data_IF_271261058538
#
_entry.id   IF_271261058538
#
_cell.length_a   1.000
_cell.length_b   1.000
_cell.length_c   1.000
_cell.angle_alpha   90.00
_cell.angle_beta   90.00
_cell.angle_gamma   90.00
#
_symmetry.space_group_name_H-M   'P 1'
#
loop_
_entity.id
_entity.type
_entity.pdbx_description
1 polymer ?
#
# COMPACT_ATOMS: atom_id res chain seq x y z
N UNK A 1 -3.58 39.21 -1.63
CA UNK A 1 -4.18 37.98 -2.00
C UNK A 1 -3.90 37.41 -3.32
N UNK A 2 -3.18 36.66 -3.66
CA UNK A 2 -3.44 35.71 -4.52
C UNK A 2 -3.77 34.67 -4.65
N UNK A 3 -5.08 35.07 -5.89
CA UNK A 3 -6.40 34.23 -6.24
C UNK A 3 -5.48 33.33 -7.55
N UNK A 4 -5.37 31.67 -6.96
CA UNK A 4 -5.60 30.77 -7.59
C UNK A 4 -6.45 30.60 -8.54
N UNK A 5 -6.20 31.01 -9.92
CA UNK A 5 -7.52 30.91 -10.87
C UNK A 5 -7.20 29.47 -10.68
N UNK A 6 -8.78 28.88 -10.46
CA UNK A 6 -9.13 27.47 -11.10
C UNK A 6 -9.66 27.50 -12.35
N UNK A 7 -8.62 27.44 -13.08
CA UNK A 7 -8.86 26.90 -14.61
C UNK A 7 -10.29 26.17 -14.91
N UNK A 8 -11.18 26.87 -15.99
CA UNK A 8 -12.60 26.14 -16.20
C UNK A 8 -12.03 24.85 -16.77
N UNK A 9 -12.80 23.56 -16.56
CA UNK A 9 -12.82 22.59 -16.84
C UNK A 9 -12.93 22.22 -17.91
N UNK A 10 -11.17 21.64 -18.38
CA UNK A 10 -10.66 20.94 -19.58
C UNK A 10 -11.20 20.20 -20.25
N UNK A 11 -11.65 19.88 -21.30
CA UNK A 11 -12.71 18.91 -21.53
C UNK A 11 -11.09 17.73 -22.09
N UNK A 12 -11.27 16.37 -22.66
CA UNK A 12 -10.86 15.58 -22.55
C UNK A 12 -11.26 14.84 -24.39
N UNK A 13 -9.77 15.20 -25.14
CA UNK A 13 -10.59 14.45 -26.55
C UNK A 13 -8.97 13.94 -27.78
N UNK A 14 -9.06 12.76 -27.45
CA UNK A 14 -8.28 11.84 -28.36
C UNK A 14 -6.91 11.82 -27.34
N UNK A 15 -6.97 11.64 -26.55
CA UNK A 15 -5.94 11.74 -25.32
C UNK A 15 -5.07 13.73 -25.51
N UNK A 16 -5.99 14.36 -25.72
CA UNK A 16 -5.58 15.68 -25.24
C UNK A 16 -6.75 16.51 -24.60
N UNK A 17 -5.27 17.95 -24.03
CA UNK A 17 -6.77 18.46 -23.04
C UNK A 17 -6.66 20.12 -23.76
N UNK A 18 -7.76 20.61 -24.14
CA UNK A 18 -7.60 22.02 -24.80
C UNK A 18 -8.13 23.25 -23.89
N UNK A 19 -7.66 24.26 -23.61
CA UNK A 19 -7.73 25.19 -22.70
C UNK A 19 -7.74 26.51 -24.07
N UNK A 20 -8.98 27.24 -23.51
CA UNK A 20 -9.50 28.91 -23.71
C UNK A 20 -8.55 29.67 -23.27
N UNK A 21 -7.71 30.52 -23.77
CA UNK A 21 -6.89 31.73 -23.22
C UNK A 21 -7.71 33.29 -23.08
N UNK A 22 -7.60 33.39 -21.57
CA UNK A 22 -8.54 34.45 -20.86
C UNK A 22 -8.95 35.62 -22.31
N UNK A 23 -7.10 36.11 -22.39
CA UNK A 23 -7.15 37.21 -23.26
C UNK A 23 -7.41 37.52 -24.58
N UNK A 24 -6.71 36.44 -25.34
CA UNK A 24 -7.00 36.31 -26.68
C UNK A 24 -7.95 35.64 -27.16
N UNK A 25 -9.12 34.83 -26.51
CA UNK A 25 -9.74 34.02 -26.81
C UNK A 25 -9.23 33.18 -27.53
N UNK A 26 -7.85 32.85 -27.76
CA UNK A 26 -6.79 31.50 -28.15
C UNK A 26 -7.47 30.09 -27.81
N UNK A 27 -7.77 29.08 -28.99
CA UNK A 27 -7.84 27.81 -28.18
C UNK A 27 -6.56 26.97 -27.96
N UNK A 28 -5.80 26.17 -27.36
CA UNK A 28 -4.22 25.92 -27.44
C UNK A 28 -4.61 24.50 -26.75
N UNK A 29 -3.70 23.55 -27.06
CA UNK A 29 -3.43 22.47 -26.65
C UNK A 29 -3.08 22.62 -25.24
N UNK A 30 -3.65 22.51 -24.02
CA UNK A 30 -3.16 22.63 -22.98
C UNK A 30 -2.25 21.60 -22.39
N UNK A 31 -2.70 19.85 -23.00
CA UNK A 31 -1.58 19.10 -22.44
C UNK A 31 -1.87 17.64 -23.43
N UNK A 32 -0.93 17.28 -24.13
CA UNK A 32 -1.16 15.43 -24.37
C UNK A 32 -0.92 14.35 -23.67
N UNK A 33 -1.82 13.38 -23.61
CA UNK A 33 -1.74 12.62 -22.16
C UNK A 33 -1.28 11.09 -22.72
N UNK A 34 -0.26 10.73 -22.78
CA UNK A 34 0.61 9.74 -23.26
C UNK A 34 -0.21 8.17 -22.95
N UNK A 35 0.18 7.98 -24.48
CA UNK A 35 -0.23 6.69 -25.18
C UNK A 35 -1.83 6.51 -25.66
N UNK A 36 -2.05 7.90 -25.43
CA UNK A 36 -3.34 8.25 -26.20
C UNK A 36 -3.13 8.83 -27.86
N UNK A 37 -4.19 9.14 -28.26
CA UNK A 37 -3.86 9.26 -29.91
C UNK A 37 -3.30 10.11 -30.46
N UNK A 38 -3.22 11.44 -29.68
CA UNK A 38 -2.35 12.79 -29.63
C UNK A 38 -1.46 12.19 -29.74
N UNK A 39 -0.66 11.49 -28.82
CA UNK A 39 0.84 11.65 -28.26
C UNK A 39 1.21 10.43 -29.45
N UNK A 40 0.52 9.66 -29.94
CA UNK A 40 0.56 8.35 -30.64
C UNK A 40 1.32 8.92 -32.25
N UNK A 41 0.31 10.19 -32.30
CA UNK A 41 0.78 10.83 -33.43
C UNK A 41 1.59 11.57 -33.78
N UNK A 42 2.25 11.94 -32.66
CA UNK A 42 3.54 12.84 -32.21
C UNK A 42 3.87 14.30 -33.18
N UNK A 43 2.17 14.62 -33.58
CA UNK A 43 1.63 15.66 -33.92
C UNK A 43 1.19 16.77 -33.32
N UNK A 44 0.34 16.89 -32.18
CA UNK A 44 0.00 17.55 -31.48
C UNK A 44 1.09 17.79 -30.04
N UNK A 45 1.38 18.66 -29.54
CA UNK A 45 2.43 18.99 -28.72
C UNK A 45 1.63 20.09 -27.61
N UNK A 46 1.69 20.51 -26.54
CA UNK A 46 1.33 21.40 -25.40
C UNK A 46 1.95 22.34 -26.03
N UNK A 47 1.33 23.95 -25.86
CA UNK A 47 0.91 25.05 -26.24
C UNK A 47 1.18 24.96 -27.84
N UNK A 48 0.57 24.46 -28.51
CA UNK A 48 0.19 24.37 -29.81
C UNK A 48 -1.29 25.53 -29.47
N UNK A 49 -1.52 25.96 -30.61
CA UNK A 49 -2.67 27.37 -30.95
C UNK A 49 -3.46 26.63 -32.40
N UNK A 50 -4.97 26.32 -31.97
CA UNK A 50 -5.60 25.46 -32.44
C UNK A 50 -5.75 26.72 -33.40
N UNK A 51 -6.53 26.89 -35.16
CA UNK A 51 -6.66 27.66 -35.88
C UNK A 51 -8.37 26.90 -35.95
N UNK A 52 -7.84 26.02 -36.60
CA UNK A 52 -9.15 25.04 -37.69
C UNK A 52 -9.14 23.44 -37.63
N UNK A 53 -10.00 23.32 -37.18
CA UNK A 53 -10.37 21.80 -36.91
C UNK A 53 -11.45 21.30 -38.30
N UNK A 54 -11.11 20.86 -39.20
CA UNK A 54 -11.77 19.34 -40.48
C UNK A 54 -12.11 21.55 -41.17
N UNK A 55 -11.09 22.48 -41.22
CA UNK A 55 -11.73 23.69 -41.99
C UNK A 55 -12.13 24.24 -41.20
N UNK A 56 -13.17 24.15 -40.23
CA UNK A 56 -14.13 25.05 -39.01
C UNK A 56 -12.93 26.02 -38.77
N UNK A 57 -12.86 27.20 -38.87
CA UNK A 57 -11.69 28.07 -37.34
C UNK A 57 -12.51 27.92 -36.00
N UNK A 58 -12.01 27.65 -35.55
CA UNK A 58 -12.34 27.47 -33.86
C UNK A 58 -12.00 29.02 -33.02
N UNK A 59 -11.62 29.97 -33.97
CA UNK A 59 -11.37 31.17 -32.95
C UNK A 59 -12.95 31.84 -32.87
N UNK A 60 -13.07 32.15 -31.39
CA UNK A 60 -14.05 32.62 -30.81
C UNK A 60 -15.09 31.76 -30.15
N UNK A 61 -14.57 30.48 -30.65
CA UNK A 61 -15.07 29.31 -29.89
C UNK A 61 -15.32 28.85 -28.73
N UNK A 62 -15.76 28.34 -28.04
CA UNK A 62 -15.48 27.69 -26.49
C UNK A 62 -14.80 25.99 -26.66
N UNK A 63 -13.98 25.59 -25.48
CA UNK A 63 -13.75 24.60 -25.79
C UNK A 63 -14.87 23.25 -25.95
N UNK A 64 -15.78 23.18 -25.78
CA UNK A 64 -17.23 22.59 -25.67
C UNK A 64 -17.17 22.58 -26.81
N UNK A 65 -17.33 23.90 -27.45
CA UNK A 65 -17.99 23.80 -28.97
C UNK A 65 -16.96 22.88 -29.95
N UNK A 66 -15.71 23.16 -29.89
CA UNK A 66 -14.79 22.60 -30.73
C UNK A 66 -14.86 21.17 -30.11
N UNK A 67 -15.05 20.57 -29.12
CA UNK A 67 -15.00 19.06 -29.04
C UNK A 67 -16.30 18.22 -29.62
N UNK A 68 -17.53 19.36 -29.81
CA UNK A 68 -18.72 19.03 -30.41
C UNK A 68 -18.35 18.63 -31.82
N UNK A 69 -17.30 19.26 -32.40
CA UNK A 69 -16.67 19.63 -33.76
C UNK A 69 -16.25 18.42 -34.01
N UNK A 70 -15.23 18.18 -33.37
CA UNK A 70 -14.19 16.67 -32.77
C UNK A 70 -15.30 15.91 -32.81
N UNK A 71 -16.27 15.49 -31.87
CA UNK A 71 -17.03 13.92 -31.84
C UNK A 71 -17.56 13.76 -33.04
N UNK A 72 -18.43 14.76 -33.64
CA UNK A 72 -19.16 14.58 -35.16
C UNK A 72 -17.62 13.78 -36.24
N UNK A 73 -16.59 13.67 -36.39
CA UNK A 73 -15.53 13.73 -37.03
C UNK A 73 -15.54 12.08 -37.00
N UNK A 74 -15.60 11.70 -38.26
CA UNK A 74 -16.04 9.85 -38.39
C UNK A 74 -14.80 9.62 -38.62
N UNK A 75 -13.29 9.75 -38.75
CA UNK A 75 -12.68 8.82 -39.22
C UNK A 75 -11.39 10.01 -39.60
N UNK A 76 -10.83 10.92 -39.63
CA UNK A 76 -9.35 12.00 -40.15
C UNK A 76 -10.20 13.14 -39.59
N UNK A 77 -9.08 13.73 -38.44
CA UNK A 77 -9.34 14.96 -37.97
C UNK A 77 -7.72 16.02 -38.68
N UNK A 78 -8.35 16.71 -39.29
CA UNK A 78 -7.49 18.14 -39.93
C UNK A 78 -7.79 18.86 -38.72
N UNK A 79 -6.03 18.92 -38.35
CA UNK A 79 -5.70 20.28 -37.81
C UNK A 79 -4.48 21.25 -38.62
N UNK A 80 -5.48 22.59 -38.16
CA UNK A 80 -3.98 23.86 -38.87
C UNK A 80 -3.96 24.26 -37.07
N UNK A 81 -2.69 24.33 -37.27
CA UNK A 81 -1.99 24.91 -35.70
C UNK A 81 -0.89 25.89 -36.32
N UNK A 82 -1.00 26.40 -34.85
CA UNK A 82 0.52 27.43 -35.10
C UNK A 82 1.03 26.61 -34.35
N UNK A 83 2.38 25.88 -34.08
CA UNK A 83 3.25 25.45 -33.18
C UNK A 83 3.88 26.93 -32.05
N UNK A 84 4.13 25.99 -30.78
CA UNK A 84 4.14 26.38 -29.91
C UNK A 84 5.36 26.76 -29.88
N UNK A 85 6.77 27.13 -28.81
CA UNK A 85 7.76 27.98 -28.65
C UNK A 85 8.22 26.56 -27.71
N UNK A 86 7.67 25.91 -27.02
CA UNK A 86 8.56 24.96 -25.72
C UNK A 86 8.09 23.34 -26.41
N UNK A 87 9.47 22.65 -27.98
CA UNK A 87 9.19 21.51 -27.73
C UNK A 87 10.33 20.84 -26.60
N UNK A 88 9.67 20.38 -25.42
CA UNK A 88 10.72 19.61 -24.54
C UNK A 88 10.34 18.10 -24.84
N UNK A 89 11.13 17.17 -25.91
CA UNK A 89 11.33 16.01 -25.73
C UNK A 89 12.20 15.76 -24.41
N UNK A 90 11.34 14.79 -23.52
CA UNK A 90 12.14 14.11 -22.06
C UNK A 90 12.28 12.65 -22.32
N UNK A 91 13.46 12.54 -22.32
CA UNK A 91 14.30 10.75 -22.10
C UNK A 91 13.57 10.83 -20.34
N UNK A 92 12.47 10.11 -20.42
CA UNK A 92 12.00 9.48 -18.92
C UNK A 92 12.55 8.25 -18.48
N UNK A 93 12.87 7.88 -16.81
CA UNK A 93 13.46 7.12 -16.58
C UNK A 93 12.37 6.47 -15.92
N UNK A 94 11.85 4.88 -16.33
CA UNK A 94 9.88 4.44 -15.54
C UNK A 94 10.46 4.59 -14.50
N UNK A 95 9.24 5.01 -13.61
CA UNK A 95 9.31 5.37 -12.02
C UNK A 95 8.21 4.50 -12.09
N UNK A 96 7.79 3.73 -11.44
CA UNK A 96 6.57 2.73 -10.25
C UNK A 96 6.62 3.24 -9.09
N UNK A 97 5.36 3.21 -8.46
CA UNK A 97 5.03 3.89 -7.50
C UNK A 97 3.81 2.95 -6.53
N UNK A 98 3.74 2.13 -5.91
CA UNK A 98 2.66 2.28 -4.79
C UNK A 98 1.61 3.09 -4.20
N UNK A 99 0.81 2.45 -4.61
CA UNK A 99 -0.55 4.16 -3.94
C UNK A 99 -0.47 4.41 -2.79
N UNK A 100 -0.49 4.87 -1.75
CA UNK A 100 -1.11 5.10 -0.48
C UNK A 100 -2.19 5.64 0.59
N UNK A 101 -3.34 5.66 -0.86
CA UNK A 101 -4.53 6.13 -0.71
C UNK A 101 -5.38 5.65 -1.80
N UNK A 102 -6.79 6.20 -1.64
CA UNK A 102 -7.93 6.00 -2.64
C UNK A 102 -7.86 7.48 -2.86
N UNK A 103 -8.21 7.18 -4.61
CA UNK A 103 -8.38 8.54 -5.25
C UNK A 103 -9.29 8.24 -6.57
N UNK A 104 -10.14 9.81 -6.41
CA UNK A 104 -11.31 9.59 -6.95
C UNK A 104 -11.08 10.93 -7.88
N UNK A 105 -10.94 11.11 -9.09
CA UNK A 105 -10.57 12.28 -10.30
C UNK A 105 -12.37 13.33 -9.96
N UNK A 106 -13.50 12.44 -10.14
CA UNK A 106 -14.61 13.00 -10.01
C UNK A 106 -14.97 13.97 -9.09
N UNK A 107 -14.31 13.56 -7.35
CA UNK A 107 -14.28 14.32 -6.34
C UNK A 107 -13.20 15.32 -5.76
N UNK A 108 -12.87 15.65 -6.54
CA UNK A 108 -11.82 16.78 -6.68
C UNK A 108 -11.84 17.58 -7.62
N UNK A 109 -12.12 18.70 -7.06
CA UNK A 109 -12.27 19.96 -7.34
C UNK A 109 -10.95 20.96 -8.15
N UNK A 110 -10.23 20.54 -7.58
CA UNK A 110 -8.49 21.00 -8.52
C UNK A 110 -8.69 20.28 -9.48
N UNK A 111 -9.19 19.40 -9.90
CA UNK A 111 -8.43 18.47 -11.28
C UNK A 111 -8.63 18.98 -12.71
N UNK A 112 -7.76 19.46 -13.45
CA UNK A 112 -7.93 20.00 -14.74
C UNK A 112 -9.01 19.73 -15.68
N UNK A 113 -9.22 18.13 -15.90
CA UNK A 113 -9.85 17.39 -16.21
C UNK A 113 -10.71 16.20 -16.02
N UNK A 114 -11.54 16.33 -15.32
CA UNK A 114 -12.04 14.75 -14.35
C UNK A 114 -11.72 13.41 -15.34
N UNK A 115 -12.29 13.53 -16.78
CA UNK A 115 -12.11 12.56 -17.72
C UNK A 115 -10.89 12.12 -18.34
N UNK A 116 -9.61 12.76 -17.70
CA UNK A 116 -8.85 12.63 -18.23
C UNK A 116 -8.12 11.98 -16.56
N UNK A 117 -8.86 11.86 -15.71
CA UNK A 117 -8.10 11.53 -13.97
C UNK A 117 -8.18 10.08 -14.53
N UNK A 118 -6.89 9.56 -13.63
CA UNK A 118 -6.48 7.85 -13.43
C UNK A 118 -7.31 7.85 -12.06
N UNK A 119 -8.68 6.64 -11.86
CA UNK A 119 -8.94 6.83 -10.10
C UNK A 119 -8.50 5.43 -9.76
N UNK A 120 -7.61 5.48 -8.72
CA UNK A 120 -6.91 4.56 -8.10
C UNK A 120 -7.48 4.24 -6.73
N UNK A 121 -6.69 2.77 -6.53
CA UNK A 121 -7.37 2.44 -4.70
C UNK A 121 -5.75 2.54 -4.19
N UNK A 122 -5.65 2.55 -2.74
CA UNK A 122 -5.05 2.55 -1.93
C UNK A 122 -4.64 0.55 -2.15
N UNK A 123 -2.88 0.39 -2.34
CA UNK A 123 -2.01 -0.15 -2.61
C UNK A 123 -1.91 -0.80 -4.28
N UNK A 124 -2.47 -0.25 -5.06
CA UNK A 124 -2.54 0.25 -6.32
C UNK A 124 -1.25 -0.06 -7.01
N UNK A 125 -0.51 -0.59 -7.86
CA UNK A 125 1.29 0.15 -8.43
C UNK A 125 0.85 0.74 -9.86
N UNK A 126 1.34 1.62 -9.71
CA UNK A 126 0.78 2.99 -10.77
C UNK A 126 2.52 3.29 -11.68
N UNK A 127 2.53 2.90 -12.85
CA UNK A 127 3.53 3.49 -13.55
C UNK A 127 3.78 4.93 -13.74
N UNK A 128 4.24 5.51 -13.30
CA UNK A 128 4.36 7.30 -13.72
C UNK A 128 5.03 7.39 -15.04
N UNK A 129 4.69 7.87 -15.52
CA UNK A 129 4.97 8.20 -17.27
C UNK A 129 5.46 9.62 -17.91
N UNK A 130 4.96 10.08 -16.91
CA UNK A 130 5.25 12.15 -16.96
C UNK A 130 5.10 12.98 -15.68
N UNK A 131 6.00 13.05 -15.34
CA UNK A 131 6.25 14.54 -13.87
C UNK A 131 6.34 15.57 -14.58
N UNK A 132 6.40 16.28 -15.56
CA UNK A 132 6.59 17.66 -15.93
C UNK A 132 5.85 18.33 -15.65
N UNK A 133 4.18 18.18 -14.97
CA UNK A 133 4.00 18.85 -14.60
C UNK A 133 3.29 18.99 -13.00
N UNK A 134 4.14 19.92 -12.16
CA UNK A 134 4.62 19.85 -11.11
C UNK A 134 2.89 19.53 -9.75
N UNK A 135 1.98 19.45 -10.28
CA UNK A 135 0.77 19.53 -9.93
C UNK A 135 0.21 17.87 -10.06
N UNK A 136 0.04 17.97 -10.98
CA UNK A 136 -0.43 16.42 -12.04
C UNK A 136 0.04 16.03 -12.66
N UNK A 137 0.53 14.54 -12.32
CA UNK A 137 1.35 13.70 -12.97
C UNK A 137 0.67 12.82 -14.08
N UNK A 138 1.07 12.47 -15.18
CA UNK A 138 0.82 11.29 -15.72
C UNK A 138 1.07 9.64 -15.05
N UNK A 139 -0.03 9.01 -14.93
CA UNK A 139 0.34 7.95 -14.95
C UNK A 139 -0.59 6.46 -15.41
N UNK A 140 -0.17 5.45 -15.21
CA UNK A 140 -1.19 4.13 -15.98
C UNK A 140 -0.64 3.04 -14.47
N UNK A 141 -2.28 2.48 -14.52
CA UNK A 141 -2.20 1.23 -13.51
C UNK A 141 -1.48 -0.01 -14.42
N UNK A 142 -0.38 -0.75 -13.41
CA UNK A 142 0.14 -1.76 -14.16
C UNK A 142 -0.71 -2.91 -14.80
N UNK A 143 -1.43 -2.97 -14.03
CA UNK A 143 -2.57 -4.17 -14.44
C UNK A 143 -3.18 -4.27 -15.70
N UNK A 144 -2.79 -2.58 -16.44
CA UNK A 144 -3.73 -2.23 -17.80
C UNK A 144 -2.92 -1.19 -18.56
N UNK A 145 -1.18 -1.78 -19.13
CA UNK A 145 -0.53 -0.94 -19.91
C UNK A 145 -1.30 -0.21 -21.09
N UNK A 146 -1.87 -0.97 -21.77
CA UNK A 146 -2.83 -1.16 -23.21
C UNK A 146 -3.28 0.11 -23.26
N UNK A 147 -3.96 0.85 -21.85
CA UNK A 147 -4.73 2.06 -21.78
C UNK A 147 -3.48 3.18 -22.00
N UNK A 148 -4.15 4.53 -22.46
CA UNK A 148 -3.67 5.77 -22.12
C UNK A 148 -3.16 5.80 -20.89
N UNK A 149 -2.46 6.86 -20.52
CA UNK A 149 -1.90 7.47 -19.16
C UNK A 149 -3.08 8.47 -18.80
N UNK A 150 -3.79 8.69 -17.46
CA UNK A 150 -4.54 9.79 -16.44
C UNK A 150 -3.89 10.36 -15.50
N UNK A 151 -4.38 11.52 -15.26
CA UNK A 151 -4.21 12.33 -14.21
C UNK A 151 -4.24 12.02 -12.82
N UNK A 152 -2.91 12.35 -12.08
CA UNK A 152 -2.94 11.82 -10.58
C UNK A 152 -2.48 12.87 -10.10
N UNK A 153 -2.83 13.32 -8.88
CA UNK A 153 -2.73 14.25 -8.32
C UNK A 153 -0.91 14.17 -7.68
N UNK A 154 0.26 15.36 -8.08
CA UNK A 154 1.50 15.00 -7.57
C UNK A 154 2.26 14.99 -5.84
N UNK A 155 3.10 14.44 -5.61
CA UNK A 155 3.70 14.77 -4.53
C UNK A 155 3.59 16.26 -3.85
N UNK A 156 3.76 17.33 -4.73
CA UNK A 156 3.71 18.62 -4.46
C UNK A 156 2.19 18.87 -4.17
N UNK A 157 1.19 18.74 -5.11
CA UNK A 157 0.15 19.09 -4.78
C UNK A 157 -0.61 18.49 -3.11
N UNK A 158 -0.20 17.26 -2.90
CA UNK A 158 -0.32 16.67 -1.81
C UNK A 158 0.04 16.78 -0.71
N UNK A 159 1.20 17.62 -0.96
CA UNK A 159 1.77 18.23 0.44
C UNK A 159 1.10 19.48 0.39
N UNK A 160 0.62 20.55 -0.57
CA UNK A 160 0.15 21.46 -0.04
C UNK A 160 -1.86 21.50 0.50
N UNK A 161 -2.35 20.34 0.02
CA UNK A 161 -3.50 19.91 0.76
C UNK A 161 -3.20 19.57 1.90
N UNK A 162 -2.39 18.88 2.14
CA UNK A 162 -2.09 18.32 3.70
C UNK A 162 -1.86 19.54 4.51
N UNK A 163 -0.98 20.68 4.34
CA UNK A 163 -0.44 21.88 4.86
C UNK A 163 -1.84 23.18 4.93
N UNK A 164 -2.49 23.02 4.34
CA UNK A 164 -3.80 23.89 4.36
C UNK A 164 -4.86 22.95 5.26
N UNK A 165 -4.93 21.78 5.06
CA UNK A 165 -5.52 20.99 6.20
C UNK A 165 -5.26 21.40 7.16
N UNK A 166 -3.96 20.91 7.80
CA UNK A 166 -3.64 21.55 8.91
C UNK A 166 -3.17 22.80 9.54
N UNK A 167 -3.88 23.97 9.02
CA UNK A 167 -4.27 25.35 9.46
C UNK A 167 -5.83 25.18 9.61
N UNK A 168 -6.82 24.41 9.23
CA UNK A 168 -8.06 24.71 9.25
C UNK A 168 -8.69 23.80 10.84
N UNK A 169 -7.85 23.02 11.58
CA UNK A 169 -8.34 22.50 12.45
C UNK A 169 -7.64 22.89 13.75
N UNK A 170 -8.25 23.46 14.75
CA UNK A 170 -7.47 22.94 16.28
C UNK A 170 -7.24 21.18 16.26
N UNK A 171 -5.85 20.71 16.59
CA UNK A 171 -5.40 19.61 16.71
C UNK A 171 -6.61 19.73 18.01
N UNK A 172 -7.34 18.52 18.39
CA UNK A 172 -8.26 17.31 18.48
C UNK A 172 -6.63 16.00 18.56
N UNK A 173 -5.68 15.81 19.33
CA UNK A 173 -5.04 14.88 19.63
C UNK A 173 -5.99 14.09 18.97
N UNK A 174 -5.89 12.70 18.18
CA UNK A 174 -7.15 11.65 18.30
C UNK A 174 -6.71 11.34 20.21
N UNK A 175 -8.48 11.31 20.57
CA UNK A 175 -8.66 11.51 21.81
C UNK A 175 -8.37 9.33 22.47
N UNK A 176 -7.85 9.08 22.95
CA UNK A 176 -7.68 8.05 23.18
C UNK A 176 -8.84 7.24 23.34
N UNK A 177 -9.03 6.57 22.54
CA UNK A 177 -10.54 5.98 22.00
C UNK A 177 -10.11 4.56 22.91
N UNK A 178 -11.07 4.83 23.96
CA UNK A 178 -10.76 4.36 25.40
C UNK A 178 -10.72 2.35 25.08
N UNK A 179 -9.90 1.91 26.28
CA UNK A 179 -9.85 -0.18 26.39
C UNK A 179 -11.05 -0.18 26.10
N UNK A 180 -11.30 -0.77 25.04
CA UNK A 180 -12.25 -1.93 24.95
C UNK A 180 -11.72 -3.14 25.47
N UNK A 181 -11.59 -3.41 26.13
CA UNK A 181 -11.82 -4.47 26.90
C UNK A 181 -12.60 -5.83 26.05
N UNK A 182 -12.35 -6.65 24.99
CA UNK A 182 -11.88 -7.87 24.60
C UNK A 182 -11.63 -8.98 25.50
N UNK A 183 -12.73 -9.61 26.52
CA UNK A 183 -13.12 -10.13 27.29
C UNK A 183 -11.85 -11.60 26.78
N UNK A 184 -11.72 -12.02 25.70
CA UNK A 184 -11.10 -13.15 25.30
C UNK A 184 -9.30 -13.06 24.66
N UNK A 185 -8.80 -12.34 24.81
CA UNK A 185 -7.64 -12.08 24.91
C UNK A 185 -6.41 -11.55 25.79
N UNK A 186 -6.46 -12.33 27.21
CA UNK A 186 -5.22 -11.24 27.69
C UNK A 186 -3.96 -11.12 26.96
N UNK A 187 -3.88 -10.07 26.65
CA UNK A 187 -2.17 -9.66 25.89
C UNK A 187 -2.65 -8.23 26.47
N UNK A 188 -2.13 -8.04 26.85
CA UNK A 188 -1.98 -6.17 27.27
C UNK A 188 -0.85 -5.86 26.15
N UNK A 189 -1.17 -5.17 25.05
CA UNK A 189 0.32 -4.69 24.71
C UNK A 189 0.29 -3.51 24.91
N UNK A 190 1.57 -3.27 25.39
CA UNK A 190 2.16 -2.20 25.88
C UNK A 190 2.36 -1.26 25.03
N UNK A 191 1.43 -0.59 24.81
CA UNK A 191 1.81 0.83 23.59
C UNK A 191 2.42 2.16 24.24
N UNK A 192 3.60 1.69 23.62
CA UNK A 192 4.86 2.80 23.82
C UNK A 192 4.73 4.04 22.61
N UNK A 193 4.37 5.09 22.52
CA UNK A 193 4.81 5.98 21.25
C UNK A 193 6.66 6.90 21.20
N UNK A 194 7.62 6.10 20.87
CA UNK A 194 8.45 6.42 20.72
C UNK A 194 8.87 6.65 18.81
N UNK A 195 8.31 7.52 18.30
CA UNK A 195 8.55 7.67 17.43
C UNK A 195 8.61 9.60 17.10
N UNK A 196 8.76 10.42 18.24
CA UNK A 196 8.95 11.68 17.82
C UNK A 196 10.56 12.55 18.14
N UNK A 197 11.52 11.53 19.13
CA UNK A 197 11.87 12.29 19.85
C UNK A 197 13.83 12.18 19.18
N UNK A 198 14.32 11.13 18.58
CA UNK A 198 15.38 11.03 17.99
C UNK A 198 15.78 10.24 16.82
N UNK A 199 14.94 10.15 16.09
CA UNK A 199 15.63 9.69 14.62
C UNK A 199 15.70 11.51 13.56
N UNK A 200 16.89 11.90 13.74
CA UNK A 200 17.06 12.36 12.65
C UNK A 200 17.91 11.50 12.06
N UNK A 201 17.01 11.47 10.36
CA UNK A 201 17.49 11.01 9.70
C UNK A 201 16.73 9.37 8.93
N UNK A 202 16.24 8.86 9.51
CA UNK A 202 15.64 7.49 9.14
C UNK A 202 13.93 6.96 9.04
N UNK A 203 13.51 7.90 9.45
CA UNK A 203 11.87 7.79 10.09
C UNK A 203 11.63 8.66 8.86
N UNK A 204 11.47 8.22 7.43
CA UNK A 204 10.35 8.03 6.62
C UNK A 204 8.98 7.42 6.94
N UNK A 205 7.99 7.76 7.93
CA UNK A 205 6.66 7.03 7.86
C UNK A 205 6.20 6.80 6.23
N UNK A 206 6.94 5.64 6.05
CA UNK A 206 5.72 5.32 4.84
C UNK A 206 4.51 5.67 5.11
N UNK A 207 3.70 6.31 6.06
CA UNK A 207 2.31 6.44 6.34
C UNK A 207 2.21 7.42 6.12
N UNK A 208 3.21 8.45 5.68
CA UNK A 208 3.15 9.90 5.25
C UNK A 208 2.98 10.54 4.19
N UNK A 209 3.43 9.81 2.90
CA UNK A 209 4.05 9.95 2.01
C UNK A 209 2.81 9.27 0.88
N UNK A 210 1.88 10.26 -0.19
CA UNK A 210 0.73 9.23 -0.47
C UNK A 210 1.33 8.55 -1.86
N UNK A 211 2.67 8.45 -2.43
CA UNK A 211 2.82 7.30 -3.58
C UNK A 211 4.37 6.86 -2.73
N UNK A 212 4.45 5.35 -2.23
CA UNK A 212 5.11 4.54 -2.22
C UNK A 212 6.18 4.23 -3.56
N UNK A 213 7.80 4.67 -3.70
CA UNK A 213 8.50 4.11 -4.49
C UNK A 213 8.58 2.62 -4.84
N UNK A 214 8.61 1.75 -5.70
CA UNK A 214 8.55 0.74 -5.78
C UNK A 214 9.20 -0.20 -7.18
N UNK A 215 9.90 -1.16 -6.85
CA UNK A 215 10.77 -1.98 -7.61
C UNK A 215 10.42 -3.35 -8.09
N UNK A 216 10.49 -3.83 -9.21
CA UNK A 216 10.53 -5.41 -9.06
C UNK A 216 11.79 -6.19 -8.37
N UNK A 217 11.58 -7.14 -7.55
CA UNK A 217 12.54 -7.60 -6.49
C UNK A 217 11.87 -8.80 -7.03
N UNK A 218 13.55 -9.85 -6.96
CA UNK A 218 13.62 -11.48 -7.42
C UNK A 218 14.49 -11.99 -6.39
N UNK A 219 14.45 -12.81 -5.56
CA UNK A 219 15.19 -12.92 -4.91
C UNK A 219 16.02 -13.93 -5.06
N UNK A 220 17.26 -14.16 -5.35
CA UNK A 220 18.18 -14.91 -5.73
C UNK A 220 18.40 -15.88 -5.38
N UNK A 221 18.44 -17.35 -5.82
CA UNK A 221 18.45 -18.57 -4.38
C UNK A 221 19.64 -18.44 -3.85
N UNK A 222 20.91 -18.13 -4.03
CA UNK A 222 21.70 -17.80 -2.21
C UNK A 222 21.70 -16.67 -1.51
N UNK A 223 20.33 -15.60 -2.15
CA UNK A 223 20.10 -14.83 -0.82
C UNK A 223 19.11 -15.74 0.25
N UNK A 224 19.18 -14.97 1.35
CA UNK A 224 18.49 -15.69 2.50
C UNK A 224 16.82 -15.20 2.10
N UNK A 225 15.90 -16.46 2.11
CA UNK A 225 14.59 -16.38 2.31
C UNK A 225 13.89 -15.40 2.62
N UNK A 226 13.02 -14.72 1.72
CA UNK A 226 12.12 -13.56 2.58
C UNK A 226 11.11 -14.10 3.71
N UNK A 227 10.95 -13.09 4.84
CA UNK A 227 10.10 -13.56 5.76
C UNK A 227 8.72 -13.74 5.59
N UNK A 228 7.83 -14.60 5.56
CA UNK A 228 6.52 -14.51 5.76
C UNK A 228 5.79 -14.20 6.82
N UNK A 229 5.01 -13.01 6.75
CA UNK A 229 4.68 -12.57 7.70
C UNK A 229 2.76 -12.45 7.36
N UNK A 230 2.44 -13.21 8.73
CA UNK A 230 0.42 -13.18 8.75
C UNK A 230 0.51 -12.64 9.41
N UNK A 231 -1.49 -11.75 8.85
CA UNK A 231 -1.41 -11.07 9.19
C UNK A 231 -3.14 -11.43 9.69
N UNK A 232 -4.40 -10.91 10.53
CA UNK A 232 -5.32 -11.30 10.51
C UNK A 232 -6.31 -11.03 11.77
N UNK A 233 -7.77 -10.70 11.56
CA UNK A 233 -8.21 -10.59 13.18
C UNK A 233 -8.09 -11.85 13.59
N UNK A 234 -8.37 -11.60 15.16
CA UNK A 234 -8.37 -12.40 16.10
C UNK A 234 -9.67 -13.78 15.89
N UNK A 235 -9.43 -15.17 16.01
CA UNK A 235 -10.23 -16.03 15.54
C UNK A 235 -10.41 -16.54 13.90
N UNK A 236 -9.61 -15.80 13.08
CA UNK A 236 -9.64 -15.93 11.45
C UNK A 236 -8.82 -17.52 11.56
N UNK A 237 -7.98 -17.89 12.55
CA UNK A 237 -7.30 -19.09 11.92
C UNK A 237 -5.55 -19.23 11.65
N UNK A 238 -5.19 -17.40 11.74
CA UNK A 238 -3.66 -17.35 11.43
C UNK A 238 -2.55 -18.24 12.02
N UNK A 239 -3.26 -18.55 13.32
CA UNK A 239 -2.17 -19.71 14.51
C UNK A 239 -2.23 -20.99 13.59
N UNK A 240 -3.49 -21.40 13.10
CA UNK A 240 -3.66 -23.29 12.62
C UNK A 240 -3.40 -22.93 11.22
N UNK A 241 -2.90 -22.24 10.30
CA UNK A 241 -2.94 -22.10 9.12
C UNK A 241 -0.94 -21.74 9.07
N UNK A 242 -0.42 -21.43 10.07
CA UNK A 242 1.26 -21.22 10.41
C UNK A 242 1.83 -22.73 11.03
N UNK A 243 0.75 -23.12 11.99
CA UNK A 243 1.11 -24.83 12.38
C UNK A 243 0.57 -25.73 10.87
N UNK A 244 -0.13 -26.06 10.51
CA UNK A 244 -0.28 -26.79 9.35
C UNK A 244 0.26 -26.41 8.21
N UNK A 245 1.22 -25.08 8.02
CA UNK A 245 2.06 -24.73 6.80
C UNK A 245 3.91 -25.51 7.41
N UNK A 246 4.08 -25.28 8.30
CA UNK A 246 4.94 -25.81 9.37
C UNK A 246 4.86 -27.39 9.42
N UNK A 247 3.69 -27.91 9.89
CA UNK A 247 3.30 -29.61 9.63
C UNK A 247 3.70 -29.95 8.57
N UNK A 248 3.64 -29.63 7.76
CA UNK A 248 3.81 -29.97 5.73
C UNK A 248 5.26 -29.81 5.48
N UNK A 249 6.44 -29.05 5.75
CA UNK A 249 7.17 -29.06 5.67
C UNK A 249 8.34 -28.73 6.99
N UNK A 250 8.59 -29.11 8.08
CA UNK A 250 9.33 -28.84 9.03
C UNK A 250 10.99 -28.46 8.97
N UNK A 251 11.75 -28.89 7.88
CA UNK A 251 12.79 -28.79 7.32
C UNK A 251 12.56 -27.65 6.89
N UNK A 252 11.84 -26.93 5.84
CA UNK A 252 11.97 -25.88 5.55
C UNK A 252 11.23 -24.10 6.08
N UNK A 253 10.15 -24.68 7.30
CA UNK A 253 9.45 -23.72 7.73
C UNK A 253 9.64 -23.95 9.16
N UNK A 254 9.95 -22.30 9.52
CA UNK A 254 10.03 -22.43 11.09
C UNK A 254 9.72 -20.96 11.60
N UNK A 255 9.06 -20.95 12.62
CA UNK A 255 8.80 -20.10 13.60
C UNK A 255 10.14 -19.55 14.19
N UNK A 256 10.17 -18.16 14.47
CA UNK A 256 11.08 -17.40 15.26
C UNK A 256 10.95 -17.98 16.39
N UNK A 257 11.79 -18.33 17.13
CA UNK A 257 12.16 -18.25 19.09
C UNK A 257 11.41 -17.75 19.93
N UNK A 258 10.27 -16.86 20.15
CA UNK A 258 9.86 -15.43 21.28
C UNK A 258 11.10 -15.82 22.34
N UNK A 259 10.74 -14.26 22.87
CA UNK A 259 11.22 -14.34 24.22
C UNK A 259 10.41 -13.87 25.72
N UNK A 260 10.77 -14.29 27.01
CA UNK A 260 9.52 -14.40 27.84
C UNK A 260 10.57 -13.66 29.30
N UNK A 261 9.98 -13.21 30.13
CA UNK A 261 10.65 -12.74 31.53
C UNK A 261 9.61 -13.98 32.24
N UNK A 262 9.30 -14.70 31.74
CA UNK A 262 8.56 -15.63 32.52
C UNK A 262 9.47 -16.53 33.27
N UNK A 263 9.35 -17.15 33.97
CA UNK A 263 10.32 -18.13 34.79
C UNK A 263 9.79 -19.77 33.53
N UNK A 264 10.86 -19.96 33.48
CA UNK A 264 11.19 -21.68 32.75
C UNK A 264 10.64 -22.48 33.70
N UNK A 265 9.54 -23.49 32.73
CA UNK A 265 9.04 -24.76 33.68
C UNK A 265 10.25 -25.98 33.01
N UNK A 266 9.62 -26.51 34.43
CA UNK A 266 10.69 -27.90 34.59
C UNK A 266 10.86 -28.58 32.92
N UNK A 267 9.61 -28.55 32.30
CA UNK A 267 9.79 -29.87 31.11
C UNK A 267 10.07 -28.84 30.17
N UNK A 268 10.19 -27.47 30.29
CA UNK A 268 10.85 -26.35 28.68
C UNK A 268 12.08 -26.06 28.80
N UNK A 269 12.41 -26.30 27.45
CA UNK A 269 13.91 -25.96 27.57
C UNK A 269 14.03 -24.56 26.50
N UNK A 270 15.31 -24.09 26.94
CA UNK A 270 15.81 -22.51 27.05
C UNK A 270 16.43 -22.60 25.78
N UNK A 271 15.63 -21.52 24.30
CA UNK A 271 15.74 -21.42 23.22
C UNK A 271 14.96 -22.50 22.68
N UNK A 272 14.14 -23.08 23.13
CA UNK A 272 13.11 -24.02 22.28
C UNK A 272 11.62 -23.52 22.34
N UNK A 273 11.28 -23.56 23.32
CA UNK A 273 9.64 -22.91 23.31
C UNK A 273 9.89 -21.57 23.61
N UNK A 274 10.88 -20.82 24.58
CA UNK A 274 11.01 -19.47 24.27
C UNK A 274 12.59 -19.02 25.01
N UNK A 275 13.23 -17.97 24.31
CA UNK A 275 14.49 -17.29 25.68
C UNK A 275 13.83 -16.71 26.48
N UNK A 276 14.02 -17.81 27.31
CA UNK A 276 14.19 -16.94 28.84
C UNK A 276 15.00 -16.23 29.07
N UNK A 277 14.24 -14.57 29.38
CA UNK A 277 15.36 -13.60 29.75
C UNK A 277 14.97 -12.67 31.02
N UNK A 278 16.02 -12.05 31.77
CA UNK A 278 15.56 -11.25 32.92
C UNK A 278 14.91 -10.74 32.53
N UNK A 279 13.76 -9.04 33.27
CA UNK A 279 12.81 -8.42 33.15
C UNK A 279 13.51 -7.45 31.95
N UNK A 280 14.99 -7.04 33.09
CA UNK A 280 15.88 -5.88 32.70
C UNK A 280 16.51 -6.26 31.28
N UNK A 281 17.17 -7.37 31.17
CA UNK A 281 17.09 -7.78 29.45
C UNK A 281 16.11 -7.66 28.26
N UNK A 282 14.75 -7.96 28.95
CA UNK A 282 14.39 -7.68 27.98
C UNK A 282 13.50 -5.90 27.52
N UNK A 283 13.40 -5.28 28.80
CA UNK A 283 13.37 -4.24 28.15
C UNK A 283 14.80 -3.20 27.85
N UNK A 284 16.20 -3.93 27.87
CA UNK A 284 16.96 -3.50 26.95
C UNK A 284 16.97 -3.65 25.64
N UNK A 285 16.25 -4.78 24.94
CA UNK A 285 16.42 -5.34 23.78
C UNK A 285 15.07 -4.26 23.56
N UNK A 286 13.94 -4.16 24.13
CA UNK A 286 13.40 -2.83 23.46
C UNK A 286 13.35 -1.44 23.42
N UNK A 287 14.43 -1.19 24.30
CA UNK A 287 15.06 0.30 24.44
C UNK A 287 15.84 0.25 22.87
N UNK A 288 16.59 -0.67 22.42
CA UNK A 288 17.53 -1.29 21.47
C UNK A 288 17.20 -1.58 20.25
N UNK A 289 15.23 -1.54 19.96
CA UNK A 289 14.71 -1.40 19.08
C UNK A 289 15.17 -2.69 18.35
N UNK A 290 15.25 -3.93 19.15
CA UNK A 290 15.58 -5.57 19.11
C UNK A 290 14.30 -6.10 18.80
N UNK A 291 13.38 -5.57 19.24
CA UNK A 291 11.91 -6.15 19.33
C UNK A 291 11.22 -5.66 18.55
N UNK A 292 10.93 -6.77 16.86
CA UNK A 292 9.61 -6.85 16.19
C UNK A 292 8.58 -6.34 16.61
N UNK A 293 8.08 -7.47 17.83
CA UNK A 293 6.77 -7.20 18.37
C UNK A 293 6.81 -7.87 19.78
N UNK A 294 6.57 -7.32 21.13
CA UNK A 294 6.32 -7.66 21.80
C UNK A 294 4.72 -7.07 23.12
N UNK A 295 4.41 -7.80 23.98
CA UNK A 295 3.04 -7.41 24.81
C UNK A 295 3.53 -8.25 26.31
N UNK A 296 2.56 -7.79 26.75
CA UNK A 296 2.88 -8.27 27.99
C UNK A 296 1.27 -9.27 28.36
N UNK A 297 1.46 -10.01 29.34
CA UNK A 297 0.85 -11.50 30.10
C UNK A 297 0.58 -12.15 30.76
N UNK A 298 -0.26 -11.95 31.75
CA UNK A 298 -0.76 -12.45 33.42
C UNK A 298 1.11 -12.05 33.88
N UNK A 299 1.40 -10.37 33.97
CA UNK A 299 2.32 -9.90 34.10
C UNK A 299 3.75 -10.35 33.85
N UNK A 300 3.64 -11.04 32.72
CA UNK A 300 5.18 -11.30 32.24
C UNK A 300 4.90 -10.95 30.98
N UNK A 301 6.37 -10.17 30.39
CA UNK A 301 6.79 -9.82 28.91
C UNK A 301 7.09 -11.15 27.99
N UNK A 302 6.57 -11.22 26.99
CA UNK A 302 6.93 -11.80 25.29
C UNK A 302 7.22 -11.10 24.55
N UNK A 303 8.04 -11.71 23.62
CA UNK A 303 8.25 -10.84 22.08
C UNK A 303 8.94 -11.28 21.25
N UNK A 304 9.16 -10.99 20.24
CA UNK A 304 9.64 -11.46 18.85
C UNK A 304 11.01 -10.65 18.46
N UNK A 305 12.06 -10.48 19.06
CA UNK A 305 13.13 -10.35 17.98
C UNK A 305 13.56 -10.32 17.25
N UNK A 306 14.29 -9.71 16.14
CA UNK A 306 15.10 -9.02 15.12
C UNK A 306 16.00 -10.47 15.00
N UNK A 307 16.97 -10.52 15.61
CA UNK A 307 18.07 -11.66 16.02
C UNK A 307 17.07 -13.12 15.85
N UNK A 308 15.86 -13.35 16.59
CA UNK A 308 15.32 -14.60 16.47
C UNK A 308 15.01 -14.55 14.81
N UNK A 309 14.22 -14.17 14.28
CA UNK A 309 14.07 -14.07 13.23
C UNK A 309 15.42 -13.73 11.78
N UNK A 310 16.30 -13.82 12.61
CA UNK A 310 17.33 -13.88 11.52
C UNK A 310 17.83 -15.39 11.89
N UNK A 311 18.10 -15.57 12.74
CA UNK A 311 18.65 -17.23 13.40
C UNK A 311 17.87 -18.27 12.49
N UNK A 312 16.53 -17.94 11.79
CA UNK A 312 15.63 -19.26 11.29
C UNK A 312 16.28 -18.90 9.74
N UNK A 313 16.62 -17.53 9.48
CA UNK A 313 16.88 -17.34 7.81
C UNK A 313 18.05 -17.48 7.76
N UNK A 314 19.42 -17.51 8.51
CA UNK A 314 20.44 -18.28 8.71
C UNK A 314 20.60 -19.41 8.86
N UNK A 315 19.78 -20.41 8.80
CA UNK A 315 19.46 -21.61 8.63
C UNK A 315 19.12 -22.07 7.40
N UNK A 316 18.87 -20.99 6.61
CA UNK A 316 18.34 -21.44 5.36
C UNK A 316 16.57 -21.74 5.09
N UNK A 317 15.99 -21.52 6.12
CA UNK A 317 14.75 -21.68 6.76
C UNK A 317 13.75 -20.33 5.98
N UNK A 318 12.36 -20.53 6.03
CA UNK A 318 11.61 -19.78 6.42
C UNK A 318 10.73 -19.36 7.16
N UNK A 319 11.62 -17.99 7.66
CA UNK A 319 10.82 -17.83 8.54
C UNK A 319 9.13 -17.51 8.41
N UNK A 320 8.06 -18.30 9.17
CA UNK A 320 6.70 -17.93 9.29
C UNK A 320 6.61 -17.15 10.49
N UNK A 321 5.86 -16.01 10.79
CA UNK A 321 5.34 -14.69 11.84
C UNK A 321 4.42 -14.39 11.44
N UNK A 322 3.23 -14.48 12.56
CA UNK A 322 2.00 -13.74 12.75
C UNK A 322 2.86 -12.32 13.95
N UNK A 323 2.11 -10.99 13.20
CA UNK A 323 1.98 -10.21 13.31
C UNK A 323 0.54 -8.88 14.05
N UNK A 324 0.70 -8.16 14.83
CA UNK A 324 -0.16 -7.13 14.68
C UNK A 324 -0.27 -6.10 13.83
N UNK A 325 -1.52 -5.31 13.18
CA UNK A 325 -1.06 -4.95 11.93
C UNK A 325 -0.39 -3.61 12.34
N UNK A 326 0.03 -3.03 13.57
CA UNK A 326 0.95 -1.91 13.79
C UNK A 326 1.83 -2.31 13.85
N UNK A 327 2.72 -3.69 14.09
CA UNK A 327 4.12 -3.86 14.22
C UNK A 327 4.22 -4.00 12.49
N UNK A 328 3.37 -3.75 11.33
CA UNK A 328 4.25 -3.99 9.96
C UNK A 328 5.46 -2.89 9.81
N UNK A 329 5.28 -1.94 10.36
CA UNK A 329 6.44 -0.85 9.88
C UNK A 329 7.70 -1.19 10.69
N UNK A 330 7.83 -2.12 11.44
CA UNK A 330 9.49 -2.39 12.03
C UNK A 330 9.49 -3.74 11.30
N UNK A 331 8.87 -4.82 10.44
CA UNK A 331 9.47 -5.15 10.00
C UNK A 331 9.92 -5.01 8.50
N UNK A 332 9.18 -4.20 8.08
CA UNK A 332 9.27 -3.49 6.68
C UNK A 332 10.62 -2.96 6.50
N UNK A 333 11.78 -3.73 6.82
CA UNK A 333 12.92 -3.01 6.43
C UNK A 333 13.56 -3.91 5.20
N UNK A 334 15.13 -3.23 4.48
CA UNK A 334 15.64 -3.55 3.44
C UNK A 334 16.44 -5.05 4.21
N UNK A 335 16.48 -5.32 5.09
CA UNK A 335 16.80 -6.95 5.72
C UNK A 335 16.34 -7.95 5.41
N UNK A 336 14.94 -7.47 6.26
CA UNK A 336 13.91 -8.53 6.25
C UNK A 336 13.22 -8.89 4.77
N UNK A 337 12.72 -7.90 4.03
CA UNK A 337 12.21 -7.70 3.04
C UNK A 337 10.76 -8.64 2.95
N UNK A 338 9.60 -8.36 3.70
CA UNK A 338 8.91 -9.14 4.27
C UNK A 338 7.80 -9.47 3.07
N UNK A 339 7.08 -10.77 3.57
CA UNK A 339 6.08 -10.56 2.02
C UNK A 339 4.99 -10.85 2.91
N UNK A 340 3.81 -10.06 3.16
CA UNK A 340 2.76 -9.44 3.75
C UNK A 340 1.23 -10.27 3.38
N UNK A 341 1.06 -11.26 4.11
CA UNK A 341 -0.10 -12.02 4.01
C UNK A 341 -1.33 -11.70 4.47
N UNK A 342 -2.78 -11.29 3.84
CA UNK A 342 -3.76 -10.84 5.33
C UNK A 342 -4.72 -12.13 4.75
N UNK A 343 -4.46 -12.80 6.22
CA UNK A 343 -6.04 -13.57 6.24
C UNK A 343 -7.29 -13.07 6.57
N UNK A 344 -8.11 -13.06 5.78
CA UNK A 344 -9.47 -12.27 6.13
C UNK A 344 -10.48 -13.63 6.02
N UNK A 345 -11.81 -13.67 6.99
CA UNK A 345 -12.67 -13.90 7.21
C UNK A 345 -13.41 -13.83 6.00
N UNK A 346 -13.90 -14.91 5.90
CA UNK A 346 -15.43 -15.17 4.54
C UNK A 346 -16.79 -13.77 5.37
N UNK A 347 -17.58 -13.88 4.88
CA UNK A 347 -18.89 -13.07 5.16
C UNK A 347 -19.34 -13.87 6.59
N UNK A 348 -19.81 -13.26 7.52
CA UNK A 348 -20.54 -13.08 8.68
C UNK A 348 -21.22 -14.37 8.63
N UNK A 349 -22.43 -14.43 7.16
CA UNK A 349 -23.65 -15.25 7.16
C UNK A 349 -22.28 -16.55 6.45
N UNK A 350 -21.46 -16.54 5.92
CA UNK A 350 -20.63 -17.52 5.35
C UNK A 350 -19.67 -18.32 6.67
N UNK A 351 -19.49 -17.77 7.81
CA UNK A 351 -18.99 -18.33 8.81
C UNK A 351 -19.93 -18.84 9.48
N UNK A 352 -21.36 -18.28 9.69
CA UNK A 352 -21.91 -19.38 10.54
C UNK A 352 -22.74 -20.64 10.36
N UNK A 353 -22.20 -20.96 8.70
CA UNK A 353 -22.32 -21.72 8.17
C UNK A 353 -21.19 -22.86 8.75
N UNK A 354 -19.84 -22.24 7.83
CA UNK A 354 -18.69 -23.17 8.00
C UNK A 354 -17.73 -23.48 9.42
N UNK A 355 -18.04 -22.38 10.47
CA UNK A 355 -17.86 -22.46 11.65
C UNK A 355 -18.27 -22.93 13.00
N UNK A 356 -19.80 -23.34 12.25
CA UNK A 356 -20.87 -24.25 13.33
C UNK A 356 -19.98 -25.12 14.43
N UNK A 357 -19.34 -25.81 14.12
CA UNK A 357 -18.50 -27.04 14.57
C UNK A 357 -17.16 -26.45 14.94
N UNK A 358 -16.84 -25.51 14.41
CA UNK A 358 -15.35 -25.17 14.40
C UNK A 358 -15.27 -24.38 15.83
N UNK A 359 -14.22 -24.81 16.47
CA UNK A 359 -13.75 -24.29 18.24
C UNK A 359 -12.59 -23.30 18.40
N UNK A 360 -13.24 -22.23 18.97
CA UNK A 360 -11.62 -21.51 19.01
C UNK A 360 -10.63 -22.01 19.85
N UNK A 361 -9.79 -22.24 19.36
CA UNK A 361 -8.25 -22.96 19.85
C UNK A 361 -7.88 -21.66 20.62
N UNK A 362 -7.63 -21.31 21.42
CA UNK A 362 -6.61 -20.51 22.43
C UNK A 362 -5.28 -21.55 23.38
N UNK A 363 -4.92 -21.03 23.72
CA UNK A 363 -3.30 -21.63 24.15
C UNK A 363 -3.76 -22.63 25.74
N UNK A 364 -4.93 -22.32 26.21
CA UNK A 364 -5.43 -22.78 27.34
C UNK A 364 -6.10 -24.26 26.80
N UNK A 365 -6.92 -24.66 26.09
CA UNK A 365 -7.02 -25.68 25.59
C UNK A 365 -8.66 -25.35 25.72
N UNK A 366 -9.27 -24.05 25.96
CA UNK A 366 -10.84 -23.87 25.67
C UNK A 366 -11.55 -24.20 24.92
N UNK A 367 -12.06 -25.41 24.44
CA UNK A 367 -12.81 -25.57 23.24
C UNK A 367 -14.50 -24.84 23.56
N UNK A 368 -14.54 -23.40 23.46
CA UNK A 368 -15.03 -22.83 23.09
C UNK A 368 -15.38 -22.30 21.60
N UNK A 369 -16.89 -22.50 21.70
CA UNK A 369 -17.54 -22.22 19.98
C UNK A 369 -18.07 -21.01 19.84
N UNK A 370 -17.67 -20.60 18.35
CA UNK A 370 -17.71 -18.80 18.13
C UNK A 370 -20.07 -18.63 18.49
N UNK A 371 -19.57 -17.71 19.30
CA UNK A 371 -20.74 -16.66 19.05
C UNK A 371 -20.70 -15.98 18.08
N UNK A 372 -22.27 -15.66 18.10
CA UNK A 372 -22.50 -14.43 17.10
C UNK A 372 -21.63 -13.45 16.93
N UNK A 373 -21.47 -12.60 17.85
CA UNK A 373 -20.59 -11.63 18.22
C UNK A 373 -19.61 -11.24 17.79
N UNK A 374 -19.12 -12.85 18.31
CA UNK A 374 -17.44 -13.12 17.95
C UNK A 374 -16.94 -13.08 16.61
N UNK A 375 -18.33 -13.93 15.71
CA UNK A 375 -18.23 -13.99 14.13
C UNK A 375 -18.52 -12.15 13.71
N UNK A 376 -19.21 -11.23 14.07
CA UNK A 376 -19.51 -10.24 13.76
C UNK A 376 -18.27 -9.14 14.15
N UNK A 377 -17.64 -9.88 15.18
CA UNK A 377 -16.50 -8.93 15.51
C UNK A 377 -15.16 -9.17 14.79
N UNK A 378 -14.72 -10.45 14.20
CA UNK A 378 -13.63 -10.92 14.07
C UNK A 378 -14.23 -9.92 11.93
N UNK A 379 -15.43 -10.30 11.50
CA UNK A 379 -15.70 -9.36 9.91
C UNK A 379 -15.54 -7.69 10.04
N UNK A 380 -15.89 -7.40 11.14
CA UNK A 380 -15.41 -5.67 11.56
C UNK A 380 -13.93 -5.77 11.68
N UNK A 381 -13.23 -6.39 12.55
CA UNK A 381 -11.92 -6.10 12.76
C UNK A 381 -11.27 -6.15 11.34
N UNK A 382 -12.13 -7.26 10.23
CA UNK A 382 -10.61 -7.07 9.24
C UNK A 382 -11.47 -6.24 8.29
N UNK A 383 -12.33 -5.78 7.85
CA UNK A 383 -12.68 -4.32 7.24
C UNK A 383 -11.79 -3.41 7.87
N UNK A 384 -11.58 -2.88 9.45
CA UNK A 384 -10.61 -1.99 10.01
C UNK A 384 -9.17 -2.27 9.28
N UNK A 385 -9.13 -3.36 9.77
CA UNK A 385 -7.57 -4.02 9.24
C UNK A 385 -7.48 -3.52 7.36
N UNK A 386 -8.03 -3.70 7.02
CA UNK A 386 -7.56 -3.94 5.14
C UNK A 386 -8.16 -2.24 4.96
N UNK A 387 -9.21 -1.92 5.78
CA UNK A 387 -9.06 -0.15 5.42
C UNK A 387 -7.78 0.69 5.62
N UNK A 388 -7.26 0.06 6.58
CA UNK A 388 -5.86 1.01 7.21
C UNK A 388 -4.71 0.72 6.89
N UNK A 389 -4.23 -0.80 6.85
CA UNK A 389 -2.94 -1.25 6.13
C UNK A 389 -3.15 -1.91 4.91
N UNK A 390 -4.07 -2.59 4.22
CA UNK A 390 -4.35 -2.78 2.76
C UNK A 390 -3.39 -2.53 2.30
N UNK A 391 -2.56 -1.13 2.06
CA UNK A 391 -1.93 -0.86 1.10
C UNK A 391 -0.45 -1.79 1.74
N UNK A 392 0.00 -2.35 2.37
CA UNK A 392 1.10 -3.09 2.84
C UNK A 392 1.22 -4.25 2.94
N UNK A 393 -0.33 -4.93 2.50
CA UNK A 393 -0.61 -6.43 2.00
C UNK A 393 -0.30 -6.91 0.77
N UNK A 394 0.97 -7.66 0.60
CA UNK A 394 0.89 -8.23 -0.85
C UNK A 394 0.07 -9.51 -1.11
N UNK A 395 -0.32 -10.14 -0.56
CA UNK A 395 -1.38 -10.67 -0.49
C UNK A 395 -2.75 -11.13 -0.12
N UNK A 396 -3.91 -11.74 -0.23
CA UNK A 396 -5.10 -12.05 0.66
C UNK A 396 -5.93 -13.44 0.79
N UNK A 397 -5.57 -13.76 1.49
CA UNK A 397 -6.36 -15.32 1.48
C UNK A 397 -7.77 -15.18 2.45
N UNK A 398 -8.96 -15.41 1.69
CA UNK A 398 -9.77 -16.35 2.13
C UNK A 398 -10.12 -17.13 3.16
N UNK A 399 -10.04 -17.36 4.53
CA UNK A 399 -10.16 -18.57 5.19
C UNK A 399 -12.13 -19.18 5.50
N UNK A 400 -12.19 -19.22 4.33
CA UNK A 400 -13.75 -20.03 4.82
C UNK A 400 -13.29 -21.78 4.78
N UNK A 401 -12.67 -22.23 4.06
CA UNK A 401 -12.29 -23.33 4.27
C UNK A 401 -10.50 -23.88 4.78
N UNK A 402 -10.56 -24.09 5.96
CA UNK A 402 -9.02 -24.25 6.31
C UNK A 402 -8.16 -25.11 5.49
N UNK A 403 -8.34 -26.17 4.99
CA UNK A 403 -7.37 -27.07 3.66
C UNK A 403 -7.01 -25.89 2.38
N UNK A 404 -7.90 -25.29 2.29
CA UNK A 404 -7.99 -24.64 0.61
C UNK A 404 -7.14 -23.19 1.19
N UNK A 405 -7.28 -22.62 2.14
CA UNK A 405 -6.60 -21.30 2.49
C UNK A 405 -5.16 -22.01 2.86
N UNK A 406 -5.43 -23.16 2.98
CA UNK A 406 -3.42 -23.85 4.07
C UNK A 406 -2.86 -23.88 1.99
N UNK A 407 -3.97 -24.56 1.55
CA UNK A 407 -3.37 -24.62 -0.02
C UNK A 407 -2.67 -23.06 -0.80
N UNK A 408 -3.72 -22.59 -0.41
CA UNK A 408 -3.14 -21.14 -1.21
C UNK A 408 -2.02 -20.22 -0.07
N UNK A 409 -1.95 -20.77 1.12
CA UNK A 409 -0.86 -20.24 1.67
C UNK A 409 0.31 -21.28 1.80
N UNK A 410 0.04 -22.09 0.61
CA UNK A 410 1.74 -22.78 0.41
C UNK A 410 1.82 -22.13 -1.06
N UNK A 411 1.15 -21.69 -1.51
CA UNK A 411 1.08 -21.06 -3.07
C UNK A 411 1.79 -19.88 -2.99
N UNK A 412 1.03 -19.20 -2.00
CA UNK A 412 1.68 -17.79 -1.70
C UNK A 412 3.09 -17.86 -0.90
N UNK A 413 3.56 -18.81 -0.49
CA UNK A 413 4.82 -18.68 0.18
C UNK A 413 5.86 -19.05 -1.36
N UNK A 414 4.99 -19.79 -1.89
CA UNK A 414 6.29 -20.35 -3.15
C UNK A 414 6.43 -18.99 -4.04
N UNK A 415 5.42 -18.07 -4.30
CA UNK A 415 5.46 -17.03 -5.24
C UNK A 415 6.11 -15.97 -4.65
N UNK A 416 6.04 -15.95 -3.50
CA UNK A 416 6.64 -14.93 -2.23
C UNK A 416 8.54 -15.44 -2.36
N UNK A 417 9.22 -16.37 -2.45
CA UNK A 417 10.55 -17.01 -2.68
C UNK A 417 10.63 -16.90 -4.07
N UNK A 418 9.83 -17.46 -5.22
CA UNK A 418 10.58 -17.55 -6.06
C UNK A 418 9.97 -16.97 -7.17
N UNK A 419 9.09 -15.69 -7.31
CA UNK A 419 8.25 -14.63 -8.26
C UNK A 419 8.99 -13.59 -7.72
N UNK A 420 8.77 -12.61 -9.41
CA UNK A 420 9.48 -11.27 -8.95
C UNK A 420 7.99 -10.46 -8.42
N UNK A 421 8.14 -9.71 -6.85
CA UNK A 421 7.15 -8.92 -6.46
C UNK A 421 7.44 -7.45 -6.27
N UNK A 422 6.86 -7.26 -6.29
CA UNK A 422 6.73 -5.07 -5.91
C UNK A 422 7.53 -4.86 -4.75
N UNK A 423 8.72 -4.53 -4.16
CA UNK A 423 9.63 -4.01 -3.02
C UNK A 423 9.13 -2.21 -3.01
N UNK A 424 8.89 -1.97 -1.87
CA UNK A 424 10.00 -0.67 -1.71
C UNK A 424 11.24 -0.38 -2.30
N UNK A 425 11.16 0.50 -3.23
CA UNK A 425 12.54 0.82 -4.03
C UNK A 425 13.50 0.89 -2.72
N UNK A 426 13.38 2.02 -1.35
CA UNK A 426 14.25 1.77 -0.53
C UNK A 426 14.68 0.19 -0.08
N UNK A 427 14.38 -0.42 0.00
CA UNK A 427 14.97 -1.81 0.10
C UNK A 427 16.40 -2.55 -0.50
N UNK A 428 15.99 -2.05 -1.45
CA UNK A 428 17.21 -2.30 -3.00
C UNK A 428 18.64 -1.08 -3.15
N UNK A 429 18.37 0.09 -2.94
CA UNK A 429 18.64 1.14 -3.21
C UNK A 429 19.87 1.37 -2.14
N UNK A 430 20.03 0.79 -0.97
CA UNK A 430 21.10 0.83 0.10
C UNK A 430 22.47 0.58 -0.29
N UNK A 431 23.12 0.77 -1.38
CA UNK A 431 24.25 0.43 -2.02
C UNK A 431 25.12 1.18 -2.73
N UNK A 432 25.00 2.25 -2.43
CA UNK A 432 25.92 3.83 -3.10
C UNK A 432 25.86 4.85 -1.46
N UNK A 433 26.72 4.15 -0.51
CA UNK A 433 27.53 5.01 0.29
C UNK A 433 28.81 4.31 0.79
N UNK A 434 29.63 4.24 -0.40
CA UNK A 434 31.07 3.57 0.03
C UNK A 434 31.92 5.42 -0.12
#
# INVERSE_FOLDING_TARGET
>A
SRTTSTLPFLPLFQGATIKRHELTGDITVARVIHGGLADKSGLLYAGDKLVEVNGIPVEGLEPEQVIHILALSQSTIMFKLIPGSDRIISNQTTLYVRAMWDYCPRQDPLIPCADAGLPFKKGEILQIVDQKDILWWQARKVSNLKVCAGLIPSNHLMKRKQREFWWTHPFHPLSCLKSTICEYNTFLMMRHLACHTHCLNSCYCAAAVPYEEVVRYQRQPGDRNRLIVLIGPSGVGVNELRRQLIGINPHLFRNAVPHTTRAQKSYEENGREYHYVPKETFENMVYNYRMLEYGEYKGHLYGTSIDAVHAVLDEGKICIMDLEPYSIQFVRTHDLKPYMIFIKPPSVSCMKQTRKNARIITDYYVNMKFKEEDLQEMEESAKKMETQFGQFFDQLIVNDNLQEACLQLVSAVHQAQNEPQWVPATWICSGSQD
#
